data_IF_039951450852
#
_entry.id   IF_039951450852
#
_cell.length_a   1.000
_cell.length_b   1.000
_cell.length_c   1.000
_cell.angle_alpha   90.00
_cell.angle_beta   90.00
_cell.angle_gamma   90.00
#
_symmetry.space_group_name_H-M   'P 1'
#
loop_
_entity.id
_entity.type
_entity.pdbx_description
1 polymer ?
#
# COMPACT_ATOMS: atom_id res chain seq x y z
N UNK A 1 23.75 63.20 -5.78
CA UNK A 1 22.29 63.38 -6.66
C UNK A 1 22.12 62.73 -6.68
N UNK A 2 21.02 62.35 -5.93
CA UNK A 2 19.95 60.92 -6.49
C UNK A 2 18.81 61.60 -7.29
N UNK A 3 18.21 60.55 -7.96
CA UNK A 3 16.65 60.54 -8.71
C UNK A 3 16.22 59.13 -8.76
N UNK A 4 15.41 58.77 -7.75
CA UNK A 4 14.28 57.97 -7.53
C UNK A 4 13.70 57.89 -8.94
N UNK A 5 13.03 56.68 -9.17
CA UNK A 5 12.05 56.54 -10.22
C UNK A 5 10.85 56.53 -9.46
N UNK A 6 9.75 57.21 -9.82
CA UNK A 6 8.37 57.14 -9.46
C UNK A 6 7.41 55.65 -8.89
N UNK A 7 6.94 56.05 -8.17
CA UNK A 7 5.67 54.92 -7.68
C UNK A 7 4.39 55.44 -8.18
N UNK A 8 3.43 54.19 -8.53
CA UNK A 8 1.95 54.53 -8.35
C UNK A 8 1.27 54.08 -10.04
N UNK A 9 0.94 52.77 -9.95
CA UNK A 9 -0.34 52.59 -10.72
C UNK A 9 -1.14 51.57 -10.27
N UNK A 10 -1.88 51.47 -8.54
CA UNK A 10 -3.22 50.89 -8.15
C UNK A 10 -3.95 50.97 -9.42
N UNK A 11 -4.40 49.29 -9.50
CA UNK A 11 -5.52 49.05 -10.25
C UNK A 11 -6.67 48.14 -9.77
N UNK A 12 -7.16 48.16 -9.06
CA UNK A 12 -8.07 48.05 -8.29
C UNK A 12 -9.03 47.03 -10.04
N UNK A 13 -9.39 45.85 -10.27
CA UNK A 13 -10.30 45.23 -11.09
C UNK A 13 -11.73 44.90 -10.51
N UNK A 14 -12.75 45.58 -10.66
CA UNK A 14 -14.09 45.37 -10.13
C UNK A 14 -14.24 44.29 -11.49
N UNK A 15 -15.29 43.35 -10.89
CA UNK A 15 -16.15 42.90 -11.57
C UNK A 15 -17.27 42.44 -10.29
N UNK A 16 -18.01 42.89 -10.98
CA UNK A 16 -19.78 42.12 -11.32
C UNK A 16 -20.02 42.05 -12.89
N UNK A 17 -20.41 41.13 -13.33
CA UNK A 17 -21.83 40.39 -13.23
C UNK A 17 -22.19 39.43 -14.56
N UNK A 18 -22.41 38.29 -14.12
CA UNK A 18 -23.46 36.72 -14.91
C UNK A 18 -24.57 36.73 -14.01
N UNK A 19 -25.12 36.63 -14.59
CA UNK A 19 -26.86 36.55 -13.95
C UNK A 19 -27.76 35.41 -14.72
N UNK A 20 -28.02 34.15 -14.43
CA UNK A 20 -28.51 33.00 -14.74
C UNK A 20 -29.15 32.24 -13.83
N UNK A 21 -29.95 32.57 -13.09
CA UNK A 21 -31.37 32.02 -13.08
C UNK A 21 -31.80 30.63 -13.89
N UNK A 22 -31.98 29.87 -12.45
CA UNK A 22 -32.54 28.40 -13.19
C UNK A 22 -32.79 27.62 -11.67
N UNK A 23 -33.53 28.29 -11.06
CA UNK A 23 -34.79 27.14 -10.06
C UNK A 23 -35.74 26.50 -10.49
N UNK A 24 -35.89 25.51 -10.16
CA UNK A 24 -37.11 24.65 -10.70
C UNK A 24 -37.24 23.43 -10.60
N UNK A 25 -38.61 22.69 -10.12
CA UNK A 25 -38.65 21.65 -9.14
C UNK A 25 -39.36 20.59 -9.95
N UNK A 26 -38.72 19.27 -8.79
CA UNK A 26 -40.10 18.04 -8.50
C UNK A 26 -41.40 18.37 -8.12
N UNK A 27 -42.26 17.68 -8.13
CA UNK A 27 -43.16 16.61 -8.89
C UNK A 27 -44.57 17.16 -9.33
N UNK A 28 -45.36 15.83 -10.33
CA UNK A 28 -46.24 15.72 -9.70
C UNK A 28 -46.85 13.91 -9.87
N UNK A 29 -47.86 13.92 -9.24
CA UNK A 29 -48.42 12.19 -9.17
C UNK A 29 -49.45 11.96 -9.71
N UNK A 30 -49.48 10.74 -9.38
CA UNK A 30 -51.14 9.44 -9.92
C UNK A 30 -51.34 8.92 -11.36
N UNK A 31 -51.26 8.06 -11.25
CA UNK A 31 -53.07 7.44 -11.67
C UNK A 31 -52.61 5.68 -11.83
N UNK A 32 -53.25 4.90 -10.82
CA UNK A 32 -54.44 3.85 -11.24
C UNK A 32 -53.68 2.15 -11.62
N UNK A 33 -54.21 1.48 -10.42
CA UNK A 33 -54.22 -0.14 -10.78
C UNK A 33 -54.45 -0.70 -10.03
N UNK A 34 -55.90 -1.20 -9.40
CA UNK A 34 -56.56 -2.22 -8.36
C UNK A 34 -56.90 -2.71 -9.40
N UNK A 35 -56.75 -4.06 -8.59
CA UNK A 35 -57.80 -5.48 -8.89
C UNK A 35 -57.88 -6.48 -10.28
N UNK A 36 -58.74 -7.46 -9.99
CA UNK A 36 -59.27 -8.50 -8.76
C UNK A 36 -58.62 -10.29 -9.33
N UNK A 37 -58.79 -10.69 -8.40
CA UNK A 37 -59.26 -12.35 -8.47
C UNK A 37 -60.37 -12.70 -8.05
N UNK A 38 -61.17 -13.92 -7.99
CA UNK A 38 -60.82 -14.61 -8.92
C UNK A 38 -62.45 -15.03 -9.16
N UNK A 39 -63.22 -16.31 -9.55
CA UNK A 39 -63.12 -18.02 -8.76
C UNK A 39 -63.57 -19.22 -9.84
N UNK A 40 -63.64 -20.29 -9.14
CA UNK A 40 -64.10 -21.36 -9.14
C UNK A 40 -63.82 -22.67 -10.31
N UNK A 41 -63.27 -23.53 -10.12
CA UNK A 41 -63.96 -25.02 -9.41
C UNK A 41 -63.93 -25.77 -10.63
N UNK A 42 -64.00 -27.18 -10.62
CA UNK A 42 -64.67 -28.41 -11.25
C UNK A 42 -63.95 -29.53 -11.38
N UNK A 43 -63.92 -30.69 -11.71
CA UNK A 43 -64.19 -31.87 -11.09
C UNK A 43 -63.58 -32.95 -11.57
N UNK A 44 -63.32 -34.54 -11.18
CA UNK A 44 -63.73 -35.23 -11.66
C UNK A 44 -62.97 -36.31 -10.34
N UNK A 45 -63.77 -36.59 -9.56
CA UNK A 45 -64.74 -37.96 -9.68
C UNK A 45 -63.80 -38.96 -9.47
N UNK A 46 -64.29 -39.63 -8.31
CA UNK A 46 -63.90 -40.97 -7.56
C UNK A 46 -64.89 -42.01 -8.03
N UNK A 47 -65.22 -43.57 -7.52
CA UNK A 47 -64.63 -43.77 -6.25
C UNK A 47 -64.40 -45.24 -5.74
N UNK A 48 -64.77 -45.23 -4.05
CA UNK A 48 -64.59 -46.00 -3.47
C UNK A 48 -63.86 -47.62 -3.06
N UNK A 49 -63.60 -48.03 -1.36
CA UNK A 49 -63.01 -49.15 -1.19
C UNK A 49 -63.75 -50.28 -1.02
N UNK A 50 -63.04 -51.42 -1.01
CA UNK A 50 -62.92 -51.46 0.68
C UNK A 50 -61.63 -52.84 0.79
N UNK A 51 -60.79 -53.37 1.80
CA UNK A 51 -60.87 -54.70 2.98
C UNK A 51 -59.65 -54.48 3.77
N UNK A 52 -60.54 -55.23 5.09
CA UNK A 52 -59.69 -55.11 6.29
C UNK A 52 -59.42 -56.48 6.89
N UNK A 53 -58.48 -56.94 7.04
CA UNK A 53 -57.53 -57.80 7.78
C UNK A 53 -56.97 -57.15 8.89
N UNK A 54 -56.74 -57.25 10.46
CA UNK A 54 -56.96 -58.14 11.02
C UNK A 54 -55.57 -58.58 11.62
N UNK A 55 -54.79 -58.13 12.46
CA UNK A 55 -54.22 -58.88 13.53
C UNK A 55 -53.73 -58.02 14.64
N UNK A 56 -54.23 -58.42 16.10
CA UNK A 56 -53.59 -58.04 16.87
C UNK A 56 -52.61 -58.30 17.62
N UNK A 57 -51.64 -58.07 18.83
CA UNK A 57 -50.29 -57.40 19.16
C UNK A 57 -49.66 -58.23 19.29
N UNK A 58 -47.99 -57.82 18.87
CA UNK A 58 -47.13 -58.32 19.14
C UNK A 58 -45.70 -57.60 19.87
N UNK A 59 -44.82 -58.03 20.41
CA UNK A 59 -44.54 -57.53 21.46
C UNK A 59 -43.13 -56.63 21.51
N UNK A 60 -43.30 -55.51 22.08
CA UNK A 60 -42.11 -55.65 22.57
C UNK A 60 -40.97 -54.56 21.57
N UNK A 61 -41.05 -54.04 20.89
CA UNK A 61 -39.36 -53.16 20.57
C UNK A 61 -39.76 -51.80 20.91
N UNK A 62 -38.51 -51.44 21.79
CA UNK A 62 -37.97 -50.12 22.36
C UNK A 62 -37.24 -49.94 20.88
N UNK A 63 -37.74 -48.19 20.43
CA UNK A 63 -36.79 -47.87 19.59
C UNK A 63 -35.26 -47.37 20.09
N UNK A 64 -34.24 -48.18 19.06
CA UNK A 64 -32.80 -47.64 19.67
C UNK A 64 -32.92 -45.96 20.22
N UNK A 65 -32.17 -45.73 21.10
CA UNK A 65 -31.87 -44.37 20.79
C UNK A 65 -30.78 -44.73 20.11
N UNK A 66 -30.68 -43.57 19.45
CA UNK A 66 -29.64 -42.90 18.10
C UNK A 66 -28.61 -42.51 18.85
N UNK A 67 -27.33 -43.22 19.26
CA UNK A 67 -25.90 -43.22 19.40
C UNK A 67 -25.43 -41.91 18.44
N UNK A 68 -25.56 -40.42 18.78
CA UNK A 68 -25.39 -39.36 17.92
C UNK A 68 -23.67 -39.97 18.06
N UNK A 69 -23.35 -40.07 16.74
CA UNK A 69 -22.02 -40.49 16.48
C UNK A 69 -20.93 -39.82 17.04
N UNK A 70 -20.07 -39.87 17.94
CA UNK A 70 -18.67 -38.92 18.30
C UNK A 70 -18.10 -38.37 16.94
N UNK A 71 -18.77 -38.86 15.86
CA UNK A 71 -17.58 -38.67 14.62
C UNK A 71 -17.77 -37.29 13.70
N UNK A 72 -19.40 -36.42 14.27
CA UNK A 72 -19.19 -35.09 13.56
C UNK A 72 -18.83 -34.05 14.69
N UNK A 73 -18.28 -34.12 15.82
CA UNK A 73 -17.47 -33.10 16.46
C UNK A 73 -16.14 -33.24 16.24
N UNK A 74 -15.69 -33.97 16.00
CA UNK A 74 -14.41 -33.83 15.81
C UNK A 74 -14.08 -33.23 14.23
N UNK A 75 -14.84 -33.64 13.83
CA UNK A 75 -14.38 -32.49 12.17
C UNK A 75 -14.56 -31.51 12.51
N UNK A 76 -15.86 -30.97 13.05
CA UNK A 76 -16.09 -29.43 13.02
C UNK A 76 -14.73 -28.72 13.99
N UNK A 77 -14.68 -29.40 15.03
CA UNK A 77 -13.61 -28.56 15.75
C UNK A 77 -12.15 -29.17 15.25
N UNK A 78 -11.78 -30.12 14.33
CA UNK A 78 -10.71 -30.00 13.28
C UNK A 78 -10.86 -29.01 12.80
N UNK A 79 -11.82 -28.97 11.59
CA UNK A 79 -11.91 -27.46 10.74
C UNK A 79 -11.61 -25.80 11.56
N UNK A 80 -11.95 -25.96 12.75
CA UNK A 80 -11.33 -24.74 13.37
C UNK A 80 -10.88 -24.38 13.67
N UNK A 81 -9.80 -25.47 14.26
CA UNK A 81 -8.81 -25.47 14.80
C UNK A 81 -7.87 -25.15 13.76
N UNK A 82 -8.34 -25.61 12.29
CA UNK A 82 -7.64 -25.46 11.01
C UNK A 82 -7.24 -23.79 10.60
N UNK A 83 -8.88 -23.35 10.84
CA UNK A 83 -8.59 -21.98 10.45
C UNK A 83 -8.35 -20.92 10.95
N UNK A 84 -8.52 -21.41 13.14
CA UNK A 84 -7.59 -21.19 13.68
C UNK A 84 -6.14 -20.63 13.57
N UNK A 85 -5.54 -22.03 13.36
CA UNK A 85 -3.85 -21.99 13.02
C UNK A 85 -3.78 -20.87 11.41
N UNK A 86 -4.50 -21.14 10.38
CA UNK A 86 -4.28 -20.62 9.52
C UNK A 86 -4.09 -18.72 9.49
N UNK A 87 -5.82 -18.11 10.50
CA UNK A 87 -5.84 -17.42 11.16
C UNK A 87 -4.68 -16.75 11.92
N UNK A 88 -3.91 -17.54 12.90
CA UNK A 88 -2.51 -17.21 13.34
C UNK A 88 -1.66 -17.03 12.47
N UNK A 89 -1.53 -18.26 11.45
CA UNK A 89 -0.17 -18.00 11.00
C UNK A 89 -0.34 -16.71 9.90
N UNK A 90 -1.13 -16.24 9.23
CA UNK A 90 -1.90 -15.23 8.60
C UNK A 90 -1.57 -14.37 9.31
N UNK A 91 -1.72 -13.83 10.75
CA UNK A 91 -1.56 -12.64 11.63
C UNK A 91 0.18 -12.58 12.02
N UNK A 92 0.93 -13.91 12.15
CA UNK A 92 2.32 -14.42 12.19
C UNK A 92 2.70 -13.36 11.02
N UNK A 93 2.36 -13.97 9.55
CA UNK A 93 2.78 -13.21 8.44
C UNK A 93 2.86 -11.96 8.34
N UNK A 94 1.71 -11.04 8.81
CA UNK A 94 1.51 -9.86 8.49
C UNK A 94 2.37 -8.87 9.51
N UNK A 95 2.90 -9.70 11.17
CA UNK A 95 3.32 -9.49 12.35
C UNK A 95 4.98 -9.12 11.49
N UNK A 96 5.23 -10.25 11.27
CA UNK A 96 6.80 -10.78 10.64
C UNK A 96 7.11 -10.52 8.97
N UNK A 97 6.15 -9.57 8.52
CA UNK A 97 6.56 -9.14 7.74
C UNK A 97 7.51 -7.56 7.80
N UNK A 98 8.71 -7.58 7.31
CA UNK A 98 9.59 -6.06 7.42
C UNK A 98 8.85 -5.30 6.51
N UNK A 99 9.25 -4.24 6.47
CA UNK A 99 8.71 -3.01 5.58
C UNK A 99 9.57 -2.96 4.36
N UNK A 100 9.04 -3.18 3.12
CA UNK A 100 9.84 -3.16 1.75
C UNK A 100 10.92 -2.08 1.83
N UNK A 101 12.45 -2.10 1.06
CA UNK A 101 13.14 -1.03 0.74
C UNK A 101 12.26 0.06 0.21
N UNK A 102 12.11 1.40 0.69
CA UNK A 102 11.95 2.32 0.21
C UNK A 102 10.56 2.24 0.65
N UNK A 103 9.91 2.11 1.35
CA UNK A 103 8.25 1.37 1.56
C UNK A 103 7.39 2.91 1.54
N UNK A 104 7.93 3.61 1.81
CA UNK A 104 7.95 5.41 1.92
C UNK A 104 7.52 6.01 0.92
N UNK A 105 7.77 5.13 -0.14
CA UNK A 105 8.09 5.80 -1.63
C UNK A 105 8.57 6.89 -2.05
N UNK A 106 8.76 7.56 -3.12
CA UNK A 106 9.85 8.26 -3.45
C UNK A 106 10.08 9.46 -2.60
N UNK A 107 11.09 10.35 -2.40
CA UNK A 107 11.27 11.35 -1.37
C UNK A 107 11.71 12.38 -2.45
N UNK A 108 11.19 13.72 -1.95
CA UNK A 108 11.61 15.04 -2.95
C UNK A 108 12.64 15.84 -1.59
N UNK A 109 13.76 16.47 -2.28
CA UNK A 109 14.18 17.23 -2.10
C UNK A 109 14.75 18.43 -2.84
N UNK A 110 14.70 19.91 -2.68
CA UNK A 110 14.23 20.75 -3.60
C UNK A 110 13.60 19.96 -5.15
N UNK A 111 14.83 19.72 -5.87
CA UNK A 111 14.03 19.92 -7.70
C UNK A 111 14.50 18.30 -8.31
N UNK A 112 15.39 17.76 -7.01
CA UNK A 112 15.11 16.23 -7.42
C UNK A 112 14.17 15.29 -6.37
N UNK A 113 14.04 14.27 -6.87
CA UNK A 113 12.64 13.03 -6.58
C UNK A 113 13.69 11.92 -6.30
N UNK A 114 13.67 11.47 -5.45
CA UNK A 114 15.33 10.43 -5.09
C UNK A 114 13.67 9.21 -4.60
N UNK A 115 14.13 7.86 -5.70
CA UNK A 115 13.51 6.79 -5.20
C UNK A 115 14.48 5.46 -5.04
N UNK A 116 14.48 4.90 -3.62
CA UNK A 116 15.16 3.44 -3.40
C UNK A 116 14.59 2.34 -4.21
N UNK A 117 15.51 1.84 -4.56
CA UNK A 117 14.87 0.30 -5.53
C UNK A 117 15.69 -0.72 -4.86
N UNK A 118 16.77 -0.38 -4.41
CA UNK A 118 17.56 -1.77 -3.40
C UNK A 118 18.57 -1.45 -2.30
N UNK A 119 18.91 -2.01 -1.50
CA UNK A 119 19.41 -2.20 -0.29
C UNK A 119 20.69 -3.40 -0.97
N UNK A 120 22.08 -3.42 -0.52
CA UNK A 120 22.92 -3.84 -0.98
C UNK A 120 23.46 -4.20 0.30
N UNK A 121 24.22 -4.60 1.67
CA UNK A 121 24.85 -4.05 3.17
C UNK A 121 25.34 -6.29 3.34
N UNK A 122 25.89 -6.39 2.79
CA UNK A 122 26.56 -7.51 3.33
C UNK A 122 27.37 -7.55 4.90
N UNK A 123 27.06 -8.86 5.30
CA UNK A 123 27.89 -8.83 6.62
C UNK A 123 29.41 -8.65 6.27
N UNK A 124 29.60 -8.01 7.40
CA UNK A 124 31.02 -8.02 7.61
C UNK A 124 31.91 -8.81 7.79
N UNK A 125 33.04 -8.99 6.55
CA UNK A 125 34.02 -10.77 7.22
C UNK A 125 34.95 -9.92 8.83
N UNK A 126 34.72 -10.92 9.29
CA UNK A 126 35.24 -11.06 11.27
C UNK A 126 35.92 -9.98 10.69
N UNK A 127 37.80 -9.84 10.41
CA UNK A 127 38.56 -9.34 10.89
C UNK A 127 38.33 -7.95 10.19
N UNK A 128 37.43 -7.35 9.30
CA UNK A 128 37.10 -6.22 9.03
C UNK A 128 36.70 -4.91 9.80
N UNK A 129 37.01 -3.89 10.05
CA UNK A 129 36.67 -2.75 10.44
C UNK A 129 35.02 -1.91 10.18
N UNK A 130 35.53 -2.08 8.83
CA UNK A 130 34.59 -1.33 7.81
C UNK A 130 33.77 -2.07 7.23
N UNK A 131 32.14 -2.42 6.69
CA UNK A 131 31.74 -2.72 5.88
C UNK A 131 31.27 -1.81 4.57
N UNK A 132 31.28 -2.22 3.29
CA UNK A 132 30.61 -1.45 1.74
C UNK A 132 29.11 -1.92 2.03
N UNK A 133 28.37 -0.69 1.96
CA UNK A 133 26.77 -0.95 1.55
C UNK A 133 26.79 -0.15 0.34
N UNK A 134 25.73 -0.93 -0.40
CA UNK A 134 25.29 -0.25 -2.16
C UNK A 134 23.73 -0.17 -2.24
N UNK A 135 23.26 1.52 -2.09
CA UNK A 135 22.19 1.63 -2.60
C UNK A 135 21.68 1.99 -3.65
N UNK A 136 20.88 1.31 -4.35
CA UNK A 136 20.13 1.86 -5.83
C UNK A 136 19.34 2.36 -5.79
N UNK A 137 19.37 3.49 -6.22
CA UNK A 137 18.43 4.89 -6.19
C UNK A 137 17.93 5.09 -7.90
N UNK A 138 17.18 5.70 -8.18
CA UNK A 138 16.49 6.16 -9.12
C UNK A 138 16.32 7.69 -8.97
N UNK A 139 16.54 8.58 -9.53
CA UNK A 139 16.95 9.97 -9.09
C UNK A 139 16.32 11.08 -10.69
N UNK A 140 15.37 11.93 -10.61
CA UNK A 140 14.42 12.21 -11.74
C UNK A 140 14.87 13.52 -10.86
N UNK A 141 14.86 14.36 -12.08
CA UNK A 141 15.04 16.25 -11.66
C UNK A 141 13.51 16.29 -12.54
N UNK A 142 12.95 17.27 -11.48
CA UNK A 142 11.96 17.62 -12.03
C UNK A 142 11.71 19.10 -12.13
N UNK A 143 12.98 19.79 -11.87
CA UNK A 143 13.16 21.12 -12.40
C UNK A 143 13.60 21.94 -13.27
N UNK A 144 13.37 23.22 -13.75
CA UNK A 144 13.88 23.92 -14.82
C UNK A 144 15.75 23.92 -15.20
N UNK A 145 16.22 23.77 -14.62
CA UNK A 145 17.97 23.37 -14.89
C UNK A 145 18.70 22.37 -13.98
N UNK A 146 19.16 22.22 -14.81
CA UNK A 146 20.59 20.87 -14.34
C UNK A 146 20.68 20.72 -12.95
N UNK A 147 20.63 19.90 -12.44
CA UNK A 147 21.25 19.53 -10.99
C UNK A 147 22.82 18.24 -10.95
N UNK A 148 23.36 18.43 -9.99
CA UNK A 148 24.13 18.24 -10.21
C UNK A 148 24.39 17.08 -9.25
N UNK A 149 24.22 15.34 -8.85
CA UNK A 149 24.23 15.15 -8.08
C UNK A 149 26.08 14.64 -7.07
N UNK A 150 26.10 14.94 -5.96
CA UNK A 150 27.70 14.37 -5.18
C UNK A 150 26.98 13.10 -4.74
N UNK A 151 27.61 12.31 -4.30
CA UNK A 151 28.07 11.10 -3.75
C UNK A 151 27.79 11.54 -1.79
N UNK A 152 29.58 12.32 -2.05
CA UNK A 152 29.13 12.66 -0.85
C UNK A 152 28.31 13.54 -0.07
N UNK A 153 27.26 14.15 -0.48
CA UNK A 153 26.40 14.92 -0.24
C UNK A 153 25.33 14.14 0.08
N UNK A 154 24.83 12.84 0.44
CA UNK A 154 24.25 11.91 0.81
C UNK A 154 24.18 11.15 1.70
N UNK A 155 23.47 10.97 2.56
CA UNK A 155 23.92 10.21 3.57
C UNK A 155 23.40 9.05 4.34
N UNK A 156 24.50 7.95 4.49
CA UNK A 156 23.66 6.78 5.11
C UNK A 156 23.22 6.86 6.52
N UNK A 157 21.76 6.37 7.53
CA UNK A 157 21.60 7.09 7.93
C UNK A 157 21.82 5.33 8.94
N UNK A 158 22.56 5.39 10.17
CA UNK A 158 22.76 3.81 11.01
C UNK A 158 21.68 3.90 12.18
N UNK A 159 21.48 2.90 12.89
CA UNK A 159 20.42 2.69 13.97
C UNK A 159 20.60 3.16 15.15
N UNK A 160 22.14 4.12 15.12
CA UNK A 160 22.08 5.24 16.03
C UNK A 160 22.13 6.32 16.10
N UNK A 161 21.35 6.78 14.57
CA UNK A 161 21.04 7.84 13.69
C UNK A 161 22.24 8.76 13.61
N UNK A 162 23.42 8.07 13.58
CA UNK A 162 24.73 8.43 12.73
C UNK A 162 24.76 8.35 11.29
N UNK A 163 24.96 9.84 11.39
CA UNK A 163 24.81 10.07 9.28
C UNK A 163 26.75 9.72 8.65
N UNK A 164 26.58 8.83 7.97
CA UNK A 164 27.78 8.03 6.60
C UNK A 164 27.50 8.89 5.65
N UNK A 165 28.37 9.52 5.10
CA UNK A 165 28.78 10.75 3.70
C UNK A 165 29.10 8.95 2.61
N UNK A 166 28.29 9.09 1.34
CA UNK A 166 28.57 8.67 0.15
C UNK A 166 29.80 8.64 -0.26
N UNK A 167 30.87 7.25 -0.15
CA UNK A 167 31.80 7.43 -0.82
C UNK A 167 32.12 7.51 -2.30
N UNK A 168 31.10 6.71 -2.92
CA UNK A 168 30.91 6.42 -4.56
C UNK A 168 29.46 6.66 -5.04
N UNK A 169 29.79 6.82 -6.23
CA UNK A 169 28.37 6.81 -7.24
C UNK A 169 28.77 6.17 -8.50
N UNK A 170 27.55 4.62 -8.51
CA UNK A 170 27.80 4.07 -9.87
C UNK A 170 26.95 4.05 -10.43
N UNK A 171 27.50 3.66 -12.32
CA UNK A 171 25.91 3.98 -12.69
C UNK A 171 25.22 2.66 -12.82
N UNK A 172 24.17 2.29 -14.03
CA UNK A 172 23.91 1.14 -13.92
C UNK A 172 24.64 0.00 -14.05
N UNK A 173 25.60 0.38 -14.98
CA UNK A 173 26.95 -0.93 -15.16
C UNK A 173 27.59 -1.37 -13.99
N UNK A 174 27.57 -0.03 -12.61
CA UNK A 174 28.40 -0.70 -11.66
C UNK A 174 29.60 0.01 -12.06
N UNK A 175 29.73 0.90 -12.96
CA UNK A 175 31.06 1.79 -13.67
C UNK A 175 30.96 3.29 -12.50
N UNK A 176 31.96 3.24 -11.67
CA UNK A 176 32.44 4.72 -10.73
C UNK A 176 32.33 5.99 -11.25
N UNK A 177 30.99 6.86 -11.56
CA UNK A 177 31.08 7.69 -12.18
C UNK A 177 31.30 8.61 -10.70
N UNK A 178 31.35 10.19 -10.84
CA UNK A 178 31.09 11.10 -10.40
C UNK A 178 31.83 12.48 -10.51
N UNK A 179 31.00 13.42 -10.92
CA UNK A 179 30.08 13.64 -10.34
C UNK A 179 28.84 13.44 -11.55
N UNK A 180 27.56 13.42 -11.21
CA UNK A 180 26.41 13.23 -12.95
C UNK A 180 26.11 14.30 -12.48
N UNK A 181 25.49 14.74 -14.01
CA UNK A 181 24.85 16.05 -14.19
C UNK A 181 23.56 15.78 -14.47
N UNK A 182 22.47 15.70 -13.95
CA UNK A 182 21.24 15.42 -14.64
C UNK A 182 20.10 16.49 -15.26
N UNK A 183 20.01 16.74 -16.08
CA UNK A 183 19.27 17.75 -17.16
C UNK A 183 18.12 17.77 -16.50
N UNK A 184 17.37 19.02 -16.94
CA UNK A 184 15.89 18.90 -16.64
C UNK A 184 15.20 17.78 -17.46
N UNK A 185 13.87 17.29 -16.57
CA UNK A 185 13.08 16.68 -16.98
C UNK A 185 13.97 14.74 -17.20
N UNK A 186 14.83 14.61 -16.88
CA UNK A 186 15.74 13.73 -16.92
C UNK A 186 16.01 12.90 -15.58
N UNK A 187 16.14 11.68 -15.62
CA UNK A 187 16.41 10.74 -14.95
C UNK A 187 18.12 10.38 -14.67
N UNK A 188 18.36 9.93 -13.24
CA UNK A 188 20.01 9.01 -12.83
C UNK A 188 19.47 7.58 -12.37
N UNK A 189 20.14 6.43 -12.67
CA UNK A 189 19.34 5.41 -12.49
C UNK A 189 21.16 4.88 -12.08
N UNK A 190 21.44 4.46 -10.77
CA UNK A 190 23.01 4.34 -10.54
C UNK A 190 22.90 3.40 -9.02
N UNK A 191 23.89 3.35 -8.43
CA UNK A 191 24.09 3.12 -7.24
C UNK A 191 24.64 3.89 -6.15
N UNK A 192 24.80 4.57 -5.15
CA UNK A 192 25.20 5.26 -3.79
C UNK A 192 25.96 4.42 -3.34
N UNK A 193 27.69 4.48 -2.99
CA UNK A 193 28.47 3.68 -2.34
C UNK A 193 28.75 4.14 -0.64
N UNK A 194 28.46 3.17 0.04
CA UNK A 194 28.72 3.80 1.58
C UNK A 194 29.51 2.49 2.15
N UNK A 195 30.51 3.34 2.97
CA UNK A 195 31.41 2.18 3.48
C UNK A 195 30.67 2.87 5.83
N UNK A 196 30.25 1.77 6.07
CA UNK A 196 29.68 1.66 7.66
C UNK A 196 31.26 1.05 8.33
N UNK A 197 30.87 1.81 9.66
CA UNK A 197 30.94 0.69 10.73
C UNK A 197 31.00 -0.80 10.69
N UNK A 198 31.57 -1.61 10.94
CA UNK A 198 30.73 -3.73 10.92
C UNK A 198 29.86 -3.70 11.83
N UNK A 199 29.85 -2.76 13.01
CA UNK A 199 28.88 -3.30 14.17
C UNK A 199 27.25 -2.32 14.08
N UNK A 200 27.44 -1.47 13.00
CA UNK A 200 25.55 -0.72 13.17
C UNK A 200 25.17 -1.44 11.59
N UNK A 201 24.15 -1.21 11.75
CA UNK A 201 22.76 -1.30 11.12
C UNK A 201 22.32 0.35 10.00
N UNK A 202 22.11 -0.56 8.47
CA UNK A 202 21.61 0.79 8.14
C UNK A 202 20.08 0.82 8.18
N UNK A 203 20.12 2.41 8.39
CA UNK A 203 18.18 2.56 9.01
C UNK A 203 17.80 3.37 8.27
N UNK A 204 18.48 4.08 7.27
CA UNK A 204 17.37 5.47 6.14
C UNK A 204 18.62 5.71 5.40
N UNK A 205 18.59 6.47 4.53
CA UNK A 205 19.15 7.53 3.79
C UNK A 205 18.58 8.72 3.81
N UNK A 206 18.90 10.22 3.51
CA UNK A 206 19.11 11.25 3.85
C UNK A 206 19.89 11.67 2.77
N UNK A 207 18.86 12.50 1.68
CA UNK A 207 19.65 12.69 -0.02
C UNK A 207 18.73 14.22 -0.09
N UNK A 208 19.71 14.62 -0.50
CA UNK A 208 20.24 16.01 -1.11
C UNK A 208 20.17 16.45 -2.23
N UNK A 209 19.27 17.65 -2.90
CA UNK A 209 19.65 18.14 -3.92
C UNK A 209 20.89 19.13 -4.17
N UNK A 210 21.21 19.56 -3.05
CA UNK A 210 22.82 20.39 -3.25
C UNK A 210 23.02 20.34 -1.73
N UNK A 211 24.52 20.67 -1.32
CA UNK A 211 24.90 20.76 0.00
C UNK A 211 24.11 22.01 0.85
N UNK A 212 23.61 22.29 0.51
CA UNK A 212 22.93 23.81 1.27
C UNK A 212 21.73 23.21 1.85
N UNK A 213 20.66 22.44 1.03
CA UNK A 213 19.45 21.67 1.49
C UNK A 213 19.49 21.16 3.00
N UNK A 214 18.39 21.17 3.26
CA UNK A 214 17.94 20.44 4.51
C UNK A 214 17.86 19.15 4.57
N UNK A 215 17.97 18.20 3.33
CA UNK A 215 17.94 16.88 2.86
C UNK A 215 16.61 16.23 2.91
N UNK A 216 15.79 15.26 2.86
CA UNK A 216 14.89 14.74 2.59
C UNK A 216 15.07 13.28 3.18
N UNK A 217 14.91 12.30 3.91
CA UNK A 217 14.61 11.16 5.01
C UNK A 217 13.88 10.01 3.69
N UNK A 218 14.19 8.79 3.98
CA UNK A 218 13.89 7.77 3.59
C UNK A 218 14.12 6.57 4.30
N UNK A 219 12.69 5.72 4.92
CA UNK A 219 13.27 4.55 5.60
C UNK A 219 14.06 3.26 4.54
N UNK A 220 14.90 2.37 5.17
CA UNK A 220 15.72 1.15 4.20
C UNK A 220 15.08 0.07 4.64
N UNK A 221 14.32 0.11 5.56
CA UNK A 221 13.40 -1.37 5.93
C UNK A 221 13.51 -1.76 7.34
#
# INVERSE_FOLDING_TARGET
>A
PQQPPPAERTGNIPLPHHQATGVGPLPPHQTTGVGPLPPHQTTGVGPLPPHRTGQGPLPGYRPARPKRGVFTGCVTALVIAIVLLVAVLAALAWIFRSPAVGEDGPVQDGKLIFAVTGTKCPKPAKAASRRTCQIAVKVNNVGQEARVLYPGQQKLIDDDDALHGGSRLLDKSGTEITPIRIAPGQSFTGTLVFDLPKDVEPAGLEVHDSGLSAGARVSLG
#
